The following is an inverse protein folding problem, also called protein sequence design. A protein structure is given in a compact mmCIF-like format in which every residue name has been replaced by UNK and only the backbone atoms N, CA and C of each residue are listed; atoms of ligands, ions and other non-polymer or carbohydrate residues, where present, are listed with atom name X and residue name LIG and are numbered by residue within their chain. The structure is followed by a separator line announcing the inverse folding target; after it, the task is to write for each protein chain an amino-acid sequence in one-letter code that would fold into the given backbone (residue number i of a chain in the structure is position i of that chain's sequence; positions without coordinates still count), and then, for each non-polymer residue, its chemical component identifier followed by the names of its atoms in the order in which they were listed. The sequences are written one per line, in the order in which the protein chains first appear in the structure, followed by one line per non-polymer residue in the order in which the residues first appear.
data_IF_833525669700
#
_entry.id   IF_833525669700
#
_cell.length_a   1.000
_cell.length_b   1.000
_cell.length_c   1.000
_cell.angle_alpha   90.00
_cell.angle_beta   90.00
_cell.angle_gamma   90.00
#
_symmetry.space_group_name_H-M   'P 1'
#
loop_
_entity.id
_entity.type
_entity.pdbx_description
1 polymer ?
#
# COMPACT_ATOMS: atom_id res chain seq x y z
N UNK A 1 -8.01 12.36 23.30
CA UNK A 1 -6.78 12.27 22.35
C UNK A 1 -6.54 10.55 22.47
N UNK A 2 -6.68 10.89 21.31
CA UNK A 2 -6.00 8.87 21.53
C UNK A 2 -4.67 8.51 21.75
N UNK A 3 -4.16 7.80 22.41
CA UNK A 3 -2.74 7.34 22.59
C UNK A 3 -2.13 7.33 21.02
N UNK A 4 -1.36 7.96 20.95
CA UNK A 4 -0.68 7.76 19.64
C UNK A 4 0.18 6.92 19.42
N UNK A 5 0.97 6.04 20.82
CA UNK A 5 1.31 4.78 20.85
C UNK A 5 0.35 3.45 20.25
N UNK A 6 -0.70 3.37 20.89
CA UNK A 6 -1.67 2.44 20.83
C UNK A 6 -2.40 2.24 19.36
N UNK A 7 -2.52 3.48 18.88
CA UNK A 7 -2.81 3.93 16.72
C UNK A 7 -1.86 2.74 16.50
N UNK A 8 -0.69 3.41 17.02
CA UNK A 8 0.46 2.73 15.60
C UNK A 8 0.13 1.10 16.37
N UNK A 9 0.40 0.39 17.35
CA UNK A 9 0.12 -1.15 17.79
C UNK A 9 -0.83 -1.27 16.97
N UNK A 10 -2.14 -0.45 17.00
CA UNK A 10 -3.43 -1.26 15.56
C UNK A 10 -3.38 -1.31 14.19
N UNK A 11 -2.51 -0.10 13.97
CA UNK A 11 -2.04 0.18 12.50
C UNK A 11 -0.92 -1.29 12.38
N UNK A 12 -0.41 -1.44 12.99
CA UNK A 12 0.76 -2.51 12.51
C UNK A 12 -0.04 -4.21 12.63
N UNK A 13 -0.60 -4.21 13.32
CA UNK A 13 -1.39 -5.67 13.80
C UNK A 13 -2.24 -5.73 12.81
N UNK A 14 -2.85 -4.37 11.94
CA UNK A 14 -3.97 -4.49 11.58
C UNK A 14 -3.56 -4.82 9.92
N UNK A 15 -2.36 -4.20 9.47
CA UNK A 15 -0.98 -4.63 8.63
C UNK A 15 -0.43 -5.87 8.68
N UNK A 16 0.14 -6.37 9.45
CA UNK A 16 0.04 -7.91 9.30
C UNK A 16 -0.65 -8.93 9.38
N UNK A 17 -2.15 -8.62 9.56
CA UNK A 17 -3.40 -9.29 9.85
C UNK A 17 -3.40 -8.88 7.90
N UNK A 18 -3.60 -7.82 7.15
CA UNK A 18 -3.32 -7.59 5.94
C UNK A 18 -2.38 -8.23 4.98
N UNK A 19 -1.49 -8.59 5.41
CA UNK A 19 -0.16 -9.08 4.62
C UNK A 19 -0.54 -10.50 4.59
N UNK A 20 -1.20 -11.15 5.81
CA UNK A 20 -0.99 -12.88 6.06
C UNK A 20 -2.39 -13.00 5.25
N UNK A 21 -3.61 -12.22 5.23
CA UNK A 21 -4.65 -12.67 4.13
C UNK A 21 -4.67 -12.84 3.03
N UNK A 22 -3.41 -11.79 2.35
CA UNK A 22 -3.77 -11.18 0.81
C UNK A 22 -2.49 -11.73 0.38
N UNK A 23 -1.53 -12.74 1.45
CA UNK A 23 -0.44 -12.69 0.78
C UNK A 23 -0.55 -13.80 -0.96
N UNK A 24 -1.45 -15.22 -0.15
CA UNK A 24 -1.45 -15.89 -1.32
C UNK A 24 -1.59 -15.73 -2.48
N UNK A 25 -2.68 -14.74 -2.59
CA UNK A 25 -3.95 -14.17 -4.13
C UNK A 25 -2.93 -13.23 -4.13
N UNK A 26 -2.27 -12.36 -3.75
CA UNK A 26 -1.35 -11.46 -4.70
C UNK A 26 -0.27 -12.04 -4.98
N UNK A 27 0.26 -13.45 -4.85
CA UNK A 27 1.26 -13.95 -5.29
C UNK A 27 0.85 -14.62 -6.63
N UNK A 28 -0.56 -15.57 -6.33
CA UNK A 28 -1.21 -16.73 -6.94
C UNK A 28 -2.17 -15.99 -8.04
N UNK A 29 -2.15 -14.83 -8.12
CA UNK A 29 -3.24 -13.94 -9.22
C UNK A 29 -2.83 -13.90 -10.60
N UNK A 30 -3.59 -14.36 -11.72
CA UNK A 30 -5.16 -14.54 -11.66
C UNK A 30 -5.53 -15.81 -11.42
N UNK A 31 -4.64 -16.73 -10.73
CA UNK A 31 -4.96 -18.23 -10.89
C UNK A 31 -5.40 -18.63 -9.12
N UNK A 32 -5.25 -17.42 -8.02
CA UNK A 32 -6.03 -17.47 -6.40
C UNK A 32 -7.32 -17.04 -6.86
N UNK A 33 -8.31 -17.20 -6.22
CA UNK A 33 -9.51 -16.62 -6.44
C UNK A 33 -9.22 -15.45 -5.25
N UNK A 34 -10.00 -14.06 -5.03
CA UNK A 34 -10.15 -12.98 -4.29
C UNK A 34 -11.17 -13.33 -3.98
N UNK A 35 -11.74 -13.86 -2.42
CA UNK A 35 -12.78 -13.72 -1.72
C UNK A 35 -12.96 -11.92 -0.97
N UNK A 36 -14.03 -11.94 -0.67
CA UNK A 36 -14.20 -11.36 0.01
C UNK A 36 -13.67 -10.62 1.46
N UNK A 37 -13.27 -11.65 2.13
CA UNK A 37 -12.20 -11.43 3.14
C UNK A 37 -10.97 -10.54 3.17
N UNK A 38 -10.48 -10.83 1.78
CA UNK A 38 -9.10 -9.72 1.23
C UNK A 38 -9.33 -8.50 1.54
N UNK A 39 -10.29 -8.65 0.59
CA UNK A 39 -11.52 -6.82 0.34
C UNK A 39 -11.54 -5.94 1.66
N UNK A 40 -12.00 -7.09 2.61
CA UNK A 40 -12.47 -6.37 3.90
C UNK A 40 -11.07 -6.36 4.96
N UNK A 41 -10.24 -7.27 4.63
CA UNK A 41 -8.77 -6.88 5.32
C UNK A 41 -7.96 -5.63 4.83
N UNK A 42 -7.98 -5.35 3.26
CA UNK A 42 -7.25 -4.29 2.98
C UNK A 42 -8.36 -2.67 3.05
N UNK A 43 -9.59 -3.35 2.90
CA UNK A 43 -10.28 -2.02 3.64
C UNK A 43 -10.03 -1.88 5.35
N UNK A 44 -9.88 -2.53 6.19
CA UNK A 44 -9.22 -2.00 7.12
C UNK A 44 -8.36 -1.46 7.46
N UNK A 45 -6.99 -1.94 6.68
CA UNK A 45 -6.15 -1.51 7.11
C UNK A 45 -6.19 0.05 6.32
N UNK A 46 -7.24 0.69 4.86
CA UNK A 46 -7.32 2.00 4.90
C UNK A 46 -7.73 2.62 6.12
N UNK A 47 -8.97 2.03 6.62
CA UNK A 47 -9.53 3.15 7.18
C UNK A 47 -8.46 3.24 8.45
N UNK A 48 -7.41 2.81 8.88
CA UNK A 48 -6.43 2.59 9.93
C UNK A 48 -5.38 3.55 9.27
N UNK A 49 -5.08 3.38 8.44
CA UNK A 49 -4.32 4.21 7.37
C UNK A 49 -5.05 6.20 7.24
N UNK A 50 -5.79 6.34 6.87
CA UNK A 50 -6.54 7.36 7.44
C UNK A 50 -6.86 7.66 8.51
N UNK A 51 -7.58 6.95 9.46
CA UNK A 51 -7.34 7.49 10.77
C UNK A 51 -6.01 8.48 11.43
N UNK A 52 -5.02 7.31 11.07
CA UNK A 52 -3.54 7.61 11.76
C UNK A 52 -3.18 8.99 10.87
N UNK A 53 -3.34 9.23 9.47
CA UNK A 53 -3.64 10.98 8.67
C UNK A 53 -4.05 11.99 9.90
N UNK A 54 -5.63 11.51 9.91
CA UNK A 54 -6.18 12.56 11.13
C UNK A 54 -5.77 12.81 11.89
N UNK A 55 -5.02 11.79 12.74
CA UNK A 55 -4.19 11.98 13.83
C UNK A 55 -2.55 12.56 13.76
N UNK A 56 -2.21 12.66 12.47
CA UNK A 56 -0.99 13.62 12.44
C UNK A 56 0.11 12.49 12.53
N UNK A 57 -0.08 11.53 13.00
CA UNK A 57 1.12 10.22 12.97
C UNK A 57 2.24 10.55 12.20
N UNK A 58 3.67 11.34 12.52
CA UNK A 58 4.98 11.06 11.57
C UNK A 58 5.13 9.56 11.27
N UNK A 59 5.19 8.58 11.75
CA UNK A 59 5.55 8.01 11.50
C UNK A 59 4.92 6.60 10.71
N UNK A 60 3.13 7.21 10.79
CA UNK A 60 2.65 7.10 9.53
C UNK A 60 2.57 6.95 8.42
N UNK A 61 3.07 8.26 8.31
CA UNK A 61 3.24 9.67 7.24
C UNK A 61 4.38 8.82 6.20
N UNK A 62 5.77 8.08 7.31
CA UNK A 62 6.25 7.57 6.95
C UNK A 62 6.22 6.07 5.83
N UNK A 63 5.64 5.39 6.59
CA UNK A 63 4.75 4.29 6.10
C UNK A 63 4.26 4.28 4.80
N UNK A 64 3.13 5.79 4.69
CA UNK A 64 2.67 6.17 3.61
C UNK A 64 3.74 6.61 2.30
N UNK A 65 4.85 7.23 2.83
CA UNK A 65 5.25 7.03 1.97
C UNK A 65 6.29 6.02 1.25
N UNK A 66 6.55 5.30 1.96
CA UNK A 66 7.14 3.93 1.45
C UNK A 66 6.81 3.16 0.42
N UNK A 67 5.06 3.25 1.26
CA UNK A 67 4.00 2.40 0.19
C UNK A 67 3.86 3.11 -1.07
N UNK A 68 4.14 4.70 -1.49
CA UNK A 68 4.09 5.50 -2.55
C UNK A 68 5.60 4.96 -3.04
N UNK A 69 6.34 5.10 -3.12
CA UNK A 69 7.29 4.77 -3.58
C UNK A 69 7.53 3.68 -4.19
N UNK A 70 7.24 2.30 -3.06
CA UNK A 70 7.25 1.26 -3.60
C UNK A 70 5.93 0.98 -4.42
N UNK A 71 4.87 1.52 -4.56
CA UNK A 71 3.97 1.56 -5.11
C UNK A 71 4.26 1.61 -6.79
N UNK A 72 4.96 2.60 -7.06
CA UNK A 72 5.29 3.56 -8.54
C UNK A 72 6.47 2.83 -8.78
N UNK A 73 7.48 2.54 -7.94
CA UNK A 73 8.62 1.66 -8.43
C UNK A 73 8.58 0.33 -9.18
N UNK A 74 7.54 -0.36 -8.06
CA UNK A 74 6.79 -1.85 -8.86
C UNK A 74 5.85 -1.82 -9.83
N UNK A 75 5.28 -0.59 -10.11
CA UNK A 75 4.45 -0.70 -11.53
C UNK A 75 5.43 -0.48 -12.73
N UNK A 76 6.49 0.33 -12.70
CA UNK A 76 7.75 0.73 -13.24
C UNK A 76 8.48 -0.40 -14.00
N UNK A 77 8.33 -0.95 -13.14
CA UNK A 77 9.29 -2.49 -13.10
C UNK A 77 8.69 -3.25 -13.93
N UNK A 78 7.62 -3.78 -13.06
CA UNK A 78 6.02 -4.54 -14.13
C UNK A 78 6.33 -4.10 -16.03
N UNK A 79 6.07 -2.83 -15.66
CA UNK A 79 5.76 -2.55 -16.98
C UNK A 79 7.05 -2.59 -18.27
N UNK A 80 8.34 -2.37 -17.40
CA UNK A 80 9.15 -2.14 -18.99
C UNK A 80 10.09 -4.02 -18.64
N UNK A 81 9.49 -4.77 -17.54
CA UNK A 81 10.74 -6.08 -17.98
C UNK A 81 9.47 -6.78 -18.98
N UNK A 82 8.36 -6.35 -19.00
CA UNK A 82 7.49 -6.82 -20.13
C UNK A 82 7.86 -5.97 -21.78
N UNK A 83 8.99 -5.29 -21.65
CA UNK A 83 9.34 -4.54 -22.74
C UNK A 83 10.64 -4.75 -23.36
N UNK A 84 11.30 -5.29 -21.88
CA UNK A 84 13.24 -5.40 -22.68
C UNK A 84 13.47 -7.06 -21.62
N UNK A 85 12.80 -8.27 -22.96
CA UNK A 85 13.48 -9.69 -22.26
C UNK A 85 14.63 -9.69 -23.10
N UNK A 86 15.50 -10.46 -22.36
CA UNK A 86 17.03 -10.94 -22.63
C UNK A 86 18.22 -10.27 -22.14
N UNK A 87 17.97 -9.45 -21.15
CA UNK A 87 19.39 -8.50 -20.80
C UNK A 87 19.15 -8.91 -18.81
N UNK A 88 20.13 -10.09 -18.97
CA UNK A 88 20.98 -10.90 -17.67
C UNK A 88 21.24 -9.43 -16.24
N UNK A 89 21.62 -8.45 -16.73
CA UNK A 89 22.06 -7.75 -15.45
C UNK A 89 20.43 -6.62 -15.70
N UNK A 90 19.46 -6.82 -16.30
CA UNK A 90 18.35 -6.10 -15.77
C UNK A 90 17.38 -6.76 -15.78
N UNK A 91 17.42 -7.82 -15.71
CA UNK A 91 16.94 -9.19 -14.61
C UNK A 91 16.71 -8.73 -12.82
N UNK A 92 18.07 -8.87 -12.92
CA UNK A 92 18.60 -8.39 -11.65
C UNK A 92 18.02 -7.02 -10.82
N UNK A 93 17.68 -6.25 -11.84
CA UNK A 93 17.13 -5.05 -11.15
C UNK A 93 15.94 -4.79 -11.48
N UNK A 94 14.85 -5.65 -12.23
CA UNK A 94 13.93 -5.79 -12.42
C UNK A 94 13.28 -6.60 -10.74
N UNK A 95 14.36 -7.08 -10.57
CA UNK A 95 13.86 -7.99 -8.99
C UNK A 95 13.38 -7.59 -7.96
N UNK A 96 14.07 -6.22 -7.79
CA UNK A 96 14.13 -5.43 -7.02
C UNK A 96 12.36 -5.07 -6.68
N UNK A 97 11.30 -5.48 -7.06
CA UNK A 97 10.48 -5.21 -7.51
C UNK A 97 9.13 -5.98 -6.53
N UNK A 98 10.06 -7.60 -6.74
CA UNK A 98 9.01 -8.30 -5.67
C UNK A 98 9.51 -8.37 -4.29
N UNK A 99 10.15 -8.17 -3.88
CA UNK A 99 10.21 -8.01 -2.12
C UNK A 99 9.14 -6.62 -2.05
N UNK A 100 9.54 -5.22 -3.02
CA UNK A 100 8.70 -4.08 -2.45
C UNK A 100 6.74 -4.33 -2.93
N UNK A 101 6.99 -5.25 -3.68
CA UNK A 101 5.44 -5.58 -3.98
C UNK A 101 5.09 -6.75 -3.21
N UNK A 102 5.65 -7.47 -2.63
CA UNK A 102 5.46 -8.10 -1.62
C UNK A 102 4.91 -7.36 -0.12
N UNK A 103 6.15 -6.48 0.26
CA UNK A 103 6.11 -5.80 1.37
C UNK A 103 4.73 -4.56 1.18
N UNK A 104 4.69 -3.75 0.61
CA UNK A 104 3.91 -2.80 0.14
C UNK A 104 2.89 -2.91 -0.72
N UNK A 105 2.18 -3.66 -1.62
CA UNK A 105 1.55 -3.66 -2.23
C UNK A 105 0.29 -4.77 -2.09
N UNK A 106 1.34 -6.31 -1.75
CA UNK A 106 0.42 -7.43 -1.24
C UNK A 106 -0.93 -6.43 -0.33
N UNK A 107 -0.50 -6.05 1.39
CA UNK A 107 -1.38 -5.72 2.24
C UNK A 107 -2.77 -5.41 1.85
N UNK A 108 -2.52 -4.31 0.37
CA UNK A 108 -4.14 -3.65 -0.05
C UNK A 108 -4.25 -4.72 -1.19
N UNK A 109 -3.72 -5.74 -1.78
CA UNK A 109 -3.97 -6.43 -2.90
C UNK A 109 -5.64 -6.71 -2.84
N UNK A 110 -6.10 -7.03 -1.70
CA UNK A 110 -7.75 -7.15 -1.72
C UNK A 110 -8.41 -6.68 -2.08
N UNK A 111 -8.00 -5.43 -2.57
CA UNK A 111 -8.81 -4.13 -3.12
C UNK A 111 -8.88 -4.43 -4.78
N UNK A 112 -8.23 -5.66 -4.95
CA UNK A 112 -8.68 -5.84 -6.66
C UNK A 112 -9.84 -6.79 -6.63
N UNK A 113 -10.06 -7.89 -5.29
CA UNK A 113 -12.00 -8.19 -5.57
C UNK A 113 -12.70 -7.59 -6.42
N UNK A 114 -12.54 -5.72 -6.39
CA UNK A 114 -13.32 -5.02 -6.96
C UNK A 114 -13.21 -4.63 -8.72
N UNK A 115 -11.98 -4.74 -8.51
CA UNK A 115 -11.49 -4.46 -10.15
C UNK A 115 -10.75 -5.57 -11.28
N UNK A 116 -10.34 -6.58 -10.67
CA UNK A 116 -10.06 -7.54 -10.96
C UNK A 116 -8.96 -6.99 -12.25
N UNK A 117 -8.03 -6.65 -12.00
CA UNK A 117 -6.88 -5.83 -12.77
C UNK A 117 -5.57 -6.85 -12.21
N UNK A 118 -4.76 -6.94 -13.33
CA UNK A 118 -3.42 -7.28 -13.06
C UNK A 118 -2.03 -6.97 -11.87
N UNK A 119 -1.47 -7.18 -11.09
CA UNK A 119 -0.40 -6.76 -10.51
C UNK A 119 -0.12 -4.96 -10.39
N UNK A 120 0.16 -5.43 -11.83
CA UNK A 120 0.87 -3.65 -12.06
C UNK A 120 -0.35 -2.78 -11.98
N UNK A 121 -1.32 -2.70 -12.47
CA UNK A 121 -2.59 -1.83 -12.31
C UNK A 121 -2.82 -1.76 -10.69
N UNK A 122 -2.90 -3.06 -9.94
CA UNK A 122 -2.74 -3.10 -8.53
C UNK A 122 -1.91 -2.14 -7.65
N UNK A 123 -0.73 -2.09 -7.85
CA UNK A 123 0.62 -1.07 -7.76
C UNK A 123 0.28 0.12 -7.94
N UNK A 124 -0.15 0.51 -9.45
CA UNK A 124 -1.04 1.96 -9.80
C UNK A 124 -2.05 1.94 -8.42
N UNK A 125 -2.93 1.85 -8.12
CA UNK A 125 -3.93 1.59 -7.68
C UNK A 125 -3.44 2.11 -6.14
N UNK A 126 -2.86 1.13 -5.59
CA UNK A 126 -2.00 1.65 -4.28
C UNK A 126 -1.19 3.12 -4.43
N UNK A 127 -0.50 3.45 -5.53
CA UNK A 127 0.15 4.68 -5.33
C UNK A 127 -0.90 5.72 -5.23
N UNK A 128 -2.32 5.95 -6.43
CA UNK A 128 -2.97 6.83 -6.03
C UNK A 128 -3.70 6.86 -4.59
N UNK A 129 -3.60 5.42 -4.06
CA UNK A 129 -4.58 5.52 -2.59
C UNK A 129 -3.21 6.40 -1.82
N UNK A 130 -2.33 5.71 -1.66
CA UNK A 130 -0.66 7.12 -1.20
C UNK A 130 -0.94 8.16 -1.15
N UNK A 131 -0.90 8.74 -2.54
CA UNK A 131 -0.84 10.10 -2.94
C UNK A 131 -2.06 10.70 -2.11
N UNK A 132 -3.36 10.38 -2.12
CA UNK A 132 -4.53 10.81 -1.71
C UNK A 132 -4.55 10.90 0.13
N UNK A 133 -3.76 9.54 0.46
CA UNK A 133 -3.69 9.66 2.09
C UNK A 133 -2.75 10.86 2.33
N UNK A 134 -1.56 11.23 1.81
CA UNK A 134 -0.38 11.92 2.12
C UNK A 134 -1.20 13.23 1.74
N UNK A 135 -1.94 13.96 0.70
CA UNK A 135 -2.95 15.21 0.41
C UNK A 135 -3.77 15.31 1.83
N UNK A 136 -4.43 14.02 2.32
CA UNK A 136 -5.29 14.28 3.64
C UNK A 136 -4.27 14.74 4.98
N UNK A 137 -3.27 13.90 4.92
CA UNK A 137 -2.34 13.98 6.43
C UNK A 137 -1.58 15.34 6.19
N UNK A 138 -1.48 16.14 5.02
CA UNK A 138 -1.20 17.61 4.92
C UNK A 138 -1.76 18.62 5.10
N UNK A 139 -3.14 18.28 4.90
CA UNK A 139 -4.60 18.86 5.04
C UNK A 139 -4.56 18.80 6.75
N UNK A 140 -4.63 17.95 7.35
CA UNK A 140 -5.13 17.76 8.41
C UNK A 140 -3.78 18.30 9.31
N UNK A 141 -2.87 18.41 9.09
CA UNK A 141 -1.78 19.10 9.97
C UNK A 141 -1.93 21.11 10.20
N UNK A 142 -1.80 21.53 8.62
CA UNK A 142 -1.98 22.90 8.02
C UNK A 142 -3.15 23.72 8.29
N UNK A 143 -4.39 22.71 8.90
CA UNK A 143 -5.74 23.10 9.31
C UNK A 143 -5.49 23.58 10.79
N UNK A 144 -4.94 22.90 11.27
CA UNK A 144 -4.47 22.77 12.99
C UNK A 144 -3.62 23.76 13.53
N UNK A 145 -2.89 23.89 12.46
CA UNK A 145 -2.00 25.35 12.94
C UNK A 145 -2.33 26.83 12.65
N UNK A 146 -3.62 26.58 11.98
CA UNK A 146 -4.37 27.69 11.78
C UNK A 146 -4.99 28.09 13.09
N UNK A 147 -5.57 26.75 13.69
CA UNK A 147 -6.92 27.48 14.94
C UNK A 147 -6.25 27.80 16.38
N UNK A 148 -4.65 27.19 15.82
CA UNK A 148 -4.11 28.12 17.19
C UNK A 148 -2.83 29.40 17.06
N UNK A 149 -3.30 30.06 15.66
CA UNK A 149 -2.43 31.25 15.81
C UNK A 149 -4.08 32.24 15.50
#
# INVERSE_FOLDING_TARGET
MGNPKKCLIVLSAIYVLAFIVNLIPSIMFPDATILPIHAVASGLLLVCMFGTCLLRNRVAKLLIMAILFASVTVFTLISFESYVYDIVLLDALFSIQYPLYILFVTPLFGLNYFLNVNPEYVALLVFFIAILLLVIHELAVTRFDRVKS
#
